data_IF_330983741520
#
_entry.id   IF_330983741520
#
_cell.length_a   1.000
_cell.length_b   1.000
_cell.length_c   1.000
_cell.angle_alpha   90.00
_cell.angle_beta   90.00
_cell.angle_gamma   90.00
#
_symmetry.space_group_name_H-M   'P 1'
#
loop_
_entity.id
_entity.type
_entity.pdbx_description
1 polymer ?
#
# COMPACT_ATOMS: atom_id res chain seq x y z
N UNK A 1 41.54 50.79 9.24
CA UNK A 1 40.46 50.40 7.98
C UNK A 1 40.96 49.10 7.71
N UNK A 2 40.03 48.17 8.30
CA UNK A 2 39.71 46.23 8.06
C UNK A 2 38.80 46.46 7.02
N UNK A 3 38.93 45.71 5.63
CA UNK A 3 37.53 45.66 4.81
C UNK A 3 37.68 44.37 5.12
N UNK A 4 35.85 44.22 5.66
CA UNK A 4 35.85 42.56 5.76
C UNK A 4 34.90 42.33 4.59
N UNK A 5 35.53 40.84 3.83
CA UNK A 5 35.04 40.56 2.67
C UNK A 5 33.73 39.77 2.98
N UNK A 6 32.50 40.08 2.22
CA UNK A 6 31.19 38.98 2.63
C UNK A 6 31.62 38.01 1.44
N UNK A 7 31.65 36.64 1.69
CA UNK A 7 31.50 35.73 1.25
C UNK A 7 30.18 35.56 0.66
N UNK A 8 29.22 35.19 -0.49
CA UNK A 8 28.23 34.76 -0.78
C UNK A 8 28.38 33.01 -0.78
N UNK A 9 27.85 32.38 -0.47
CA UNK A 9 27.67 30.73 -0.82
C UNK A 9 26.34 31.34 -1.49
N UNK A 10 26.57 30.63 -2.58
CA UNK A 10 25.69 30.09 -3.75
C UNK A 10 24.95 28.90 -3.64
N UNK A 11 24.15 28.06 -3.07
CA UNK A 11 23.68 27.38 -2.87
C UNK A 11 23.28 26.87 -4.38
N UNK A 12 23.35 26.08 -4.95
CA UNK A 12 22.89 25.81 -6.33
C UNK A 12 22.12 24.05 -5.64
N UNK A 13 20.73 24.82 -6.31
CA UNK A 13 20.12 23.26 -5.98
C UNK A 13 19.80 22.62 -6.98
N UNK A 14 20.47 21.07 -6.50
CA UNK A 14 20.28 20.33 -8.11
C UNK A 14 18.96 19.75 -7.51
N UNK A 15 18.74 20.19 -8.79
CA UNK A 15 17.07 19.77 -9.54
C UNK A 15 17.47 18.21 -10.10
N UNK A 16 17.36 17.14 -9.09
CA UNK A 16 17.23 15.33 -9.61
C UNK A 16 16.26 15.30 -10.12
N UNK A 17 16.07 15.54 -12.01
CA UNK A 17 15.71 14.79 -12.64
C UNK A 17 15.23 13.59 -12.52
N UNK A 18 13.91 13.32 -12.13
CA UNK A 18 13.34 11.72 -11.68
C UNK A 18 13.83 11.38 -13.30
N UNK A 19 14.61 9.86 -13.42
CA UNK A 19 14.43 9.03 -14.86
C UNK A 19 13.01 9.07 -15.30
N UNK A 20 12.18 9.26 -16.53
CA UNK A 20 11.10 8.92 -16.18
C UNK A 20 11.34 7.71 -16.82
N UNK A 21 11.02 6.54 -16.57
CA UNK A 21 11.16 5.54 -17.08
C UNK A 21 10.67 5.11 -18.34
N UNK A 22 10.80 5.62 -19.48
CA UNK A 22 11.10 5.37 -20.93
C UNK A 22 9.87 4.61 -21.25
N UNK A 23 8.60 5.65 -21.40
CA UNK A 23 7.51 4.59 -21.87
C UNK A 23 8.04 4.02 -23.39
N UNK A 24 7.79 2.29 -23.36
CA UNK A 24 8.04 2.04 -24.27
C UNK A 24 7.88 3.15 -25.97
N UNK A 25 8.70 2.96 -26.64
CA UNK A 25 8.72 3.84 -27.91
C UNK A 25 7.94 3.40 -28.72
N UNK A 26 6.85 3.63 -29.74
CA UNK A 26 5.77 3.71 -30.28
C UNK A 26 6.41 2.34 -31.12
N UNK A 27 5.82 1.10 -30.79
CA UNK A 27 6.50 0.30 -32.46
C UNK A 27 5.81 -1.12 -32.46
N UNK A 28 6.56 -1.86 -31.05
CA UNK A 28 6.43 -3.07 -30.98
C UNK A 28 5.00 -3.70 -29.61
N UNK A 29 4.55 -3.76 -30.56
CA UNK A 29 3.39 -4.45 -29.12
C UNK A 29 3.97 -5.91 -29.21
N UNK A 30 4.20 -6.56 -28.21
CA UNK A 30 4.76 -7.23 -27.30
C UNK A 30 3.49 -8.51 -27.10
N UNK A 31 3.41 -10.35 -27.54
CA UNK A 31 2.39 -10.89 -26.82
C UNK A 31 2.93 -12.29 -26.17
N UNK A 32 2.21 -12.76 -25.83
CA UNK A 32 2.94 -14.19 -24.83
C UNK A 32 2.16 -15.12 -24.29
N UNK A 33 2.43 -16.29 -23.99
CA UNK A 33 1.44 -17.09 -23.76
C UNK A 33 0.78 -16.96 -22.47
N UNK A 34 -0.05 -16.43 -22.14
CA UNK A 34 -0.46 -16.31 -21.06
C UNK A 34 -1.60 -17.42 -20.00
N UNK A 35 -1.80 -18.57 -19.37
CA UNK A 35 -2.65 -18.76 -18.75
C UNK A 35 -3.67 -17.90 -18.54
N UNK A 36 -4.94 -17.60 -19.26
CA UNK A 36 -6.19 -17.30 -18.91
C UNK A 36 -7.01 -18.53 -18.29
N UNK A 37 -7.59 -18.45 -16.99
CA UNK A 37 -7.88 -19.77 -16.60
C UNK A 37 -9.80 -19.93 -17.53
N UNK A 38 -10.10 -21.15 -17.59
CA UNK A 38 -11.24 -21.20 -17.63
C UNK A 38 -12.38 -20.67 -16.66
N UNK A 39 -11.57 -21.16 -15.46
CA UNK A 39 -12.66 -21.01 -14.35
C UNK A 39 -12.08 -20.45 -13.56
N UNK A 40 -12.44 -18.98 -13.05
CA UNK A 40 -11.95 -17.98 -12.12
C UNK A 40 -11.84 -18.74 -11.10
N UNK A 41 -11.00 -18.04 -10.40
CA UNK A 41 -10.44 -18.67 -8.73
C UNK A 41 -11.66 -17.98 -8.40
N UNK A 42 -12.09 -18.54 -6.77
CA UNK A 42 -13.07 -17.81 -6.00
C UNK A 42 -12.51 -16.69 -5.32
N UNK A 43 -13.66 -15.76 -4.69
CA UNK A 43 -12.63 -15.01 -3.39
C UNK A 43 -12.20 -15.65 -2.57
N UNK A 44 -13.18 -16.52 -1.84
CA UNK A 44 -12.75 -17.01 -1.15
C UNK A 44 -13.14 -16.70 0.47
N UNK A 45 -12.69 -16.19 1.30
CA UNK A 45 -12.48 -14.79 2.75
C UNK A 45 -12.65 -13.76 1.97
N UNK A 46 -11.92 -13.31 0.84
CA UNK A 46 -12.09 -12.06 0.64
C UNK A 46 -13.47 -11.69 0.04
N UNK A 47 -13.24 -10.29 0.01
CA UNK A 47 -14.90 -9.59 -0.68
C UNK A 47 -14.05 -8.81 -1.85
N UNK A 48 -14.99 -8.64 -3.05
CA UNK A 48 -14.34 -7.87 -4.32
C UNK A 48 -14.29 -6.61 -3.70
N UNK A 49 -15.14 -5.62 -2.59
CA UNK A 49 -14.97 -4.46 -1.79
C UNK A 49 -15.00 -4.69 -0.72
N UNK A 50 -14.27 -3.97 0.40
CA UNK A 50 -14.52 -4.22 1.91
C UNK A 50 -15.20 -2.89 2.25
N UNK A 51 -16.42 -2.63 2.61
CA UNK A 51 -16.36 -1.23 2.86
C UNK A 51 -16.09 -0.70 4.55
N UNK A 52 -15.27 0.30 4.32
CA UNK A 52 -14.58 0.82 5.72
C UNK A 52 -15.95 0.88 6.65
N UNK A 53 -17.06 1.80 6.34
CA UNK A 53 -18.41 2.05 7.01
C UNK A 53 -19.09 0.56 7.49
N UNK A 54 -18.56 -0.34 6.65
CA UNK A 54 -19.29 -1.98 7.40
C UNK A 54 -18.60 -2.33 7.95
N UNK A 55 -17.26 -2.17 8.50
CA UNK A 55 -16.06 -2.42 9.20
C UNK A 55 -16.36 -1.95 10.59
N UNK A 56 -16.37 -0.75 10.52
CA UNK A 56 -16.71 0.34 11.55
C UNK A 56 -17.71 -0.13 12.29
N UNK A 57 -19.36 -0.28 11.87
CA UNK A 57 -20.14 -0.76 12.33
C UNK A 57 -20.45 -2.40 13.10
N UNK A 58 -19.45 -2.87 11.98
CA UNK A 58 -19.33 -4.37 12.83
C UNK A 58 -19.17 -4.71 14.42
N UNK A 59 -17.93 -3.53 14.34
CA UNK A 59 -16.87 -3.11 16.03
C UNK A 59 -17.75 -2.16 16.63
N UNK A 60 -18.82 -1.32 16.26
CA UNK A 60 -19.37 -0.20 17.54
C UNK A 60 -19.20 -0.72 18.62
N UNK A 61 -18.48 0.35 19.27
CA UNK A 61 -18.83 0.02 20.79
C UNK A 61 -17.64 -0.83 21.45
N UNK A 62 -16.63 -1.35 20.18
CA UNK A 62 -15.09 -2.37 20.85
C UNK A 62 -14.49 -0.82 21.19
N UNK A 63 -13.24 -1.14 21.87
CA UNK A 63 -12.64 -0.32 22.61
C UNK A 63 -11.20 -0.62 21.66
N UNK A 64 -11.04 -2.00 21.39
CA UNK A 64 -9.87 -2.62 20.66
C UNK A 64 -10.14 -3.68 19.39
N UNK A 65 -10.03 -3.59 18.22
CA UNK A 65 -10.37 -4.51 17.41
C UNK A 65 -9.52 -4.92 16.21
N UNK A 66 -9.58 -5.75 15.74
CA UNK A 66 -8.77 -6.07 14.62
C UNK A 66 -10.12 -6.72 13.73
N UNK A 67 -9.94 -6.42 12.25
CA UNK A 67 -10.78 -7.23 11.46
C UNK A 67 -10.01 -7.62 10.15
N UNK A 68 -9.46 -9.24 10.09
CA UNK A 68 -9.04 -8.88 8.39
C UNK A 68 -9.89 -9.07 7.15
N UNK A 69 -8.94 -8.22 5.98
CA UNK A 69 -9.90 -7.72 5.48
C UNK A 69 -8.95 -8.70 3.87
N UNK A 70 -7.87 -8.73 3.71
CA UNK A 70 -7.43 -10.19 2.81
C UNK A 70 -6.20 -10.86 3.15
N UNK A 71 -6.83 -12.38 3.04
CA UNK A 71 -5.79 -13.01 3.58
C UNK A 71 -5.53 -14.02 1.87
N UNK A 72 -4.47 -13.99 1.68
CA UNK A 72 -3.95 -14.89 0.44
C UNK A 72 -3.04 -15.44 0.77
N UNK A 73 -2.05 -15.93 -0.07
CA UNK A 73 -0.99 -16.30 0.09
C UNK A 73 0.54 -15.59 0.18
N UNK A 74 0.15 -14.79 -0.38
CA UNK A 74 0.81 -13.39 -0.26
C UNK A 74 0.43 -12.68 0.56
N UNK A 75 -0.83 -11.93 1.11
CA UNK A 75 -1.18 -10.62 1.97
C UNK A 75 -1.72 -11.02 3.26
N UNK A 76 -1.74 -10.70 4.27
CA UNK A 76 -2.76 -10.50 5.41
C UNK A 76 -2.74 -8.95 5.82
N UNK A 77 -3.98 -8.74 5.30
CA UNK A 77 -4.12 -7.14 5.53
C UNK A 77 -5.62 -7.20 6.35
N UNK A 78 -4.93 -6.07 7.05
CA UNK A 78 -6.27 -6.03 8.30
C UNK A 78 -6.44 -4.21 8.79
N UNK A 79 -8.11 -4.34 8.96
CA UNK A 79 -8.01 -3.09 9.91
C UNK A 79 -7.87 -2.71 11.72
N UNK A 80 -7.30 -2.58 11.80
CA UNK A 80 -6.88 -2.55 13.58
C UNK A 80 -7.00 -1.23 14.01
N UNK A 81 -8.21 -0.93 15.43
CA UNK A 81 -8.36 -0.27 16.47
C UNK A 81 -7.43 -0.20 17.24
N UNK A 82 -6.88 0.77 18.16
CA UNK A 82 -5.99 0.54 19.15
C UNK A 82 -6.50 1.61 19.75
N UNK A 83 -6.83 1.72 21.06
CA UNK A 83 -6.88 2.90 22.08
C UNK A 83 -5.32 3.78 22.47
N UNK A 84 -5.36 4.84 23.32
CA UNK A 84 -4.27 5.74 23.60
C UNK A 84 -3.79 5.17 24.46
N UNK A 85 -2.16 4.95 24.62
CA UNK A 85 -1.38 4.53 25.33
C UNK A 85 -1.33 2.81 24.67
N UNK A 86 -1.56 2.31 24.12
CA UNK A 86 -1.75 0.92 23.71
C UNK A 86 -0.23 0.76 22.78
N UNK A 87 0.44 0.05 22.94
CA UNK A 87 2.16 -0.18 22.57
C UNK A 87 2.49 -1.74 21.92
N UNK A 88 2.93 -1.79 21.12
CA UNK A 88 3.45 -2.85 20.86
C UNK A 88 5.00 -2.90 21.65
N UNK A 89 5.57 -3.91 21.40
CA UNK A 89 6.42 -4.18 21.69
C UNK A 89 8.08 -3.83 20.35
N UNK A 90 9.10 -3.44 20.72
CA UNK A 90 9.76 -3.94 20.09
C UNK A 90 10.09 -4.65 18.69
N UNK A 91 9.90 -5.07 17.77
CA UNK A 91 9.71 -6.28 17.19
C UNK A 91 10.52 -5.98 15.20
N UNK A 92 10.65 -6.37 14.15
CA UNK A 92 10.64 -6.65 13.04
C UNK A 92 10.05 -7.91 12.63
N UNK A 93 9.69 -7.77 10.95
CA UNK A 93 9.70 -8.78 10.09
C UNK A 93 10.80 -9.57 9.42
N UNK A 94 11.04 -10.73 9.50
CA UNK A 94 12.34 -11.15 8.60
C UNK A 94 12.76 -11.22 7.39
N UNK A 95 11.19 -11.18 6.92
CA UNK A 95 11.42 -11.92 5.36
C UNK A 95 10.70 -10.51 4.34
N UNK A 96 10.15 -9.64 5.12
CA UNK A 96 9.31 -8.54 3.94
C UNK A 96 8.97 -7.50 4.44
N UNK A 97 8.60 -6.71 4.40
CA UNK A 97 8.66 -5.22 4.21
C UNK A 97 6.74 -5.38 5.23
N UNK A 98 6.72 -4.18 5.89
CA UNK A 98 5.67 -3.97 6.87
C UNK A 98 5.02 -3.07 5.80
N UNK A 99 3.71 -2.61 5.86
CA UNK A 99 3.07 -1.51 5.53
C UNK A 99 2.04 -0.83 5.97
N UNK A 100 1.98 0.12 6.71
CA UNK A 100 0.35 1.27 7.46
C UNK A 100 0.13 2.07 6.59
N UNK A 101 -1.22 2.06 6.31
CA UNK A 101 -2.19 3.20 6.13
C UNK A 101 -2.82 3.71 7.17
N UNK A 102 -2.34 4.97 8.21
CA UNK A 102 -3.04 5.73 9.28
C UNK A 102 -4.44 6.41 8.85
N UNK A 103 -5.37 5.89 9.79
CA UNK A 103 -6.26 6.33 8.82
C UNK A 103 -7.33 7.11 9.92
N UNK A 104 -6.62 7.14 11.21
CA UNK A 104 -7.67 8.01 12.05
C UNK A 104 -6.50 7.50 13.36
N UNK A 105 -6.96 8.97 14.48
CA UNK A 105 -5.84 9.18 16.02
C UNK A 105 -4.78 9.23 15.40
N UNK A 106 -3.76 9.41 16.10
CA UNK A 106 -2.11 9.91 15.98
C UNK A 106 -1.42 8.13 16.47
N UNK A 107 -0.34 7.86 16.11
CA UNK A 107 0.32 6.87 16.29
C UNK A 107 1.79 7.57 16.31
N UNK A 108 2.55 6.96 17.19
CA UNK A 108 3.91 7.46 17.10
C UNK A 108 4.52 5.98 16.64
N UNK A 109 5.58 6.51 15.54
CA UNK A 109 6.83 5.30 15.09
C UNK A 109 7.70 5.44 16.04
N UNK A 110 8.55 4.43 16.50
CA UNK A 110 9.93 4.45 16.83
C UNK A 110 10.37 3.75 15.78
N UNK A 111 11.29 3.82 15.14
CA UNK A 111 11.71 3.15 13.91
C UNK A 111 13.30 3.00 13.76
N UNK A 112 14.17 2.18 13.58
CA UNK A 112 15.76 2.08 13.79
C UNK A 112 16.32 2.45 12.74
N UNK A 113 17.33 3.49 13.47
CA UNK A 113 17.96 4.25 12.37
C UNK A 113 17.53 5.60 11.79
N UNK A 114 16.10 5.65 12.30
CA UNK A 114 15.10 6.88 12.16
C UNK A 114 14.82 7.89 13.05
N UNK A 115 14.24 9.11 13.18
CA UNK A 115 14.05 9.75 14.58
C UNK A 115 12.86 9.31 14.70
N UNK A 116 12.11 9.26 15.83
CA UNK A 116 10.49 8.86 16.27
C UNK A 116 9.84 9.73 15.49
N UNK A 117 8.69 9.81 14.69
CA UNK A 117 8.08 10.87 14.46
C UNK A 117 6.02 10.12 14.52
N UNK A 118 5.26 11.61 14.42
CA UNK A 118 3.71 11.05 14.56
C UNK A 118 3.17 10.62 13.48
N UNK A 119 2.53 9.66 13.50
CA UNK A 119 1.46 9.81 11.90
C UNK A 119 0.19 9.47 12.40
N UNK A 120 -0.36 10.57 11.31
CA UNK A 120 -2.09 11.06 11.26
C UNK A 120 -2.70 10.35 10.01
N UNK A 121 -3.79 10.62 9.79
CA UNK A 121 -4.80 10.67 9.28
C UNK A 121 -3.58 10.74 7.01
N UNK A 122 -3.83 9.73 6.53
CA UNK A 122 -3.31 9.91 5.38
C UNK A 122 -1.85 9.43 4.97
N UNK A 123 -1.20 9.29 6.31
CA UNK A 123 0.61 8.97 6.48
C UNK A 123 0.24 7.22 6.18
N UNK A 124 1.31 6.96 4.93
CA UNK A 124 1.81 5.81 4.30
C UNK A 124 3.05 5.25 5.18
N UNK A 125 3.26 4.66 6.06
CA UNK A 125 4.54 4.21 6.78
C UNK A 125 4.87 2.94 6.51
N UNK A 126 6.07 2.77 6.15
CA UNK A 126 6.84 1.17 6.18
C UNK A 126 7.86 0.89 6.96
N UNK A 127 8.12 -0.22 7.18
CA UNK A 127 9.35 -0.82 7.33
C UNK A 127 9.88 -1.82 7.28
N UNK A 128 11.72 -1.79 6.16
CA UNK A 128 12.01 -2.33 5.27
C UNK A 128 11.83 -4.20 6.69
N UNK A 129 12.49 -5.41 5.76
CA UNK A 129 12.77 -6.85 6.31
C UNK A 129 13.87 -6.07 7.75
N UNK A 130 13.67 -6.62 9.06
CA UNK A 130 14.89 -6.95 9.53
C UNK A 130 15.29 -5.50 10.08
N UNK A 131 14.41 -4.52 10.01
CA UNK A 131 14.19 -2.99 10.55
C UNK A 131 13.65 -3.33 12.00
N UNK A 132 13.98 -3.08 13.37
CA UNK A 132 13.06 -2.68 14.22
C UNK A 132 12.45 -1.74 14.54
N UNK A 133 11.23 -2.04 15.13
CA UNK A 133 10.26 -0.84 15.08
C UNK A 133 8.89 -0.82 16.20
N UNK A 134 8.51 0.19 16.69
CA UNK A 134 7.43 0.03 17.71
C UNK A 134 7.09 0.90 17.45
N UNK A 135 5.31 0.77 17.73
CA UNK A 135 4.50 1.61 17.96
C UNK A 135 3.60 1.76 19.21
N UNK A 136 3.19 3.30 19.48
CA UNK A 136 2.16 3.31 20.26
C UNK A 136 1.27 4.73 20.15
N UNK A 137 -0.36 4.66 19.85
CA UNK A 137 -1.30 5.42 19.97
C UNK A 137 -1.06 5.99 21.14
N UNK A 138 -0.88 7.49 20.06
CA UNK A 138 -0.56 8.97 21.63
C UNK A 138 -2.12 9.43 20.87
N UNK A 139 -2.03 10.65 22.38
CA UNK A 139 -3.38 11.65 22.27
C UNK A 139 -4.57 11.22 23.12
N UNK A 140 -5.70 11.55 22.59
CA UNK A 140 -6.72 11.61 23.37
C UNK A 140 -7.59 10.66 22.60
N UNK A 141 -7.81 10.31 21.07
CA UNK A 141 -8.79 9.67 20.69
C UNK A 141 -7.87 8.21 20.10
N UNK A 142 -8.80 6.92 20.05
CA UNK A 142 -8.44 5.88 19.45
C UNK A 142 -7.81 6.10 18.12
N UNK A 143 -6.92 5.62 17.77
CA UNK A 143 -6.03 4.92 16.78
C UNK A 143 -6.48 3.96 15.41
N UNK A 144 -7.07 4.13 14.54
CA UNK A 144 -7.38 3.29 13.00
C UNK A 144 -6.01 3.52 12.20
N UNK A 145 -5.88 1.97 11.76
CA UNK A 145 -4.90 2.00 10.73
C UNK A 145 -5.17 0.67 9.54
N UNK A 146 -5.05 0.71 8.54
CA UNK A 146 -4.88 -0.33 7.34
C UNK A 146 -3.23 -1.25 7.42
N UNK A 147 -3.28 -2.31 8.13
CA UNK A 147 -2.13 -2.95 8.12
C UNK A 147 -1.87 -4.07 6.82
N UNK A 148 -0.63 -4.05 6.67
CA UNK A 148 -0.55 -4.94 5.44
C UNK A 148 0.85 -5.56 5.55
N UNK A 149 0.69 -7.10 5.69
CA UNK A 149 2.14 -8.21 6.38
C UNK A 149 2.00 -9.26 4.58
N UNK A 150 3.18 -9.86 5.21
CA UNK A 150 3.11 -10.53 4.55
C UNK A 150 3.08 -12.18 5.05
N UNK A 151 1.85 -12.73 4.37
CA UNK A 151 1.02 -14.23 4.75
C UNK A 151 1.59 -15.28 5.35
N UNK A 152 1.55 -16.26 6.82
CA UNK A 152 2.23 -16.72 7.27
C UNK A 152 3.40 -16.42 8.46
N UNK A 153 4.12 -14.99 7.79
CA UNK A 153 5.28 -14.36 8.51
C UNK A 153 4.83 -13.54 10.01
N UNK A 154 5.29 -14.27 11.08
CA UNK A 154 5.30 -14.21 12.70
C UNK A 154 6.68 -12.26 12.69
N UNK A 155 5.90 -11.77 13.14
CA UNK A 155 6.88 -10.85 14.18
C UNK A 155 7.86 -11.30 14.77
N UNK A 156 9.32 -10.73 14.97
CA UNK A 156 10.51 -11.69 15.63
C UNK A 156 10.78 -10.73 16.59
N UNK A 157 10.37 -10.87 17.63
CA UNK A 157 10.27 -10.22 18.93
C UNK A 157 11.49 -10.76 19.77
N UNK A 158 13.05 -9.38 20.56
CA UNK A 158 13.95 -9.62 21.24
C UNK A 158 13.34 -10.67 22.49
N UNK A 159 14.44 -11.34 23.03
CA UNK A 159 13.99 -12.10 24.05
C UNK A 159 14.45 -11.14 25.20
N UNK A 160 13.43 -11.43 26.54
CA UNK A 160 13.13 -10.36 27.39
C UNK A 160 12.00 -9.65 27.51
N UNK A 161 11.26 -9.46 26.07
CA UNK A 161 10.24 -8.66 25.70
C UNK A 161 8.61 -9.69 26.58
N UNK A 162 7.80 -8.99 26.34
CA UNK A 162 6.84 -9.64 26.80
C UNK A 162 6.62 -10.65 25.83
N UNK A 163 6.16 -11.93 25.78
CA UNK A 163 5.74 -12.93 24.56
C UNK A 163 4.61 -12.80 24.82
N UNK A 164 3.65 -12.84 23.61
CA UNK A 164 2.13 -13.43 23.24
C UNK A 164 1.74 -14.64 23.72
N UNK A 165 0.73 -14.87 23.97
CA UNK A 165 0.79 -16.32 24.68
C UNK A 165 0.47 -17.29 23.55
N UNK A 166 0.94 -18.37 23.43
CA UNK A 166 1.04 -19.04 22.47
C UNK A 166 -0.56 -19.76 22.12
N UNK A 167 -0.67 -19.24 21.22
CA UNK A 167 -1.87 -19.91 20.37
C UNK A 167 -1.43 -21.42 19.88
N UNK A 168 -2.44 -22.41 19.48
CA UNK A 168 -2.52 -23.77 19.18
C UNK A 168 -1.76 -24.38 18.21
N UNK A 169 -0.56 -24.74 18.27
CA UNK A 169 0.27 -25.39 17.44
C UNK A 169 1.63 -24.12 17.40
N UNK A 170 1.15 -23.19 17.56
CA UNK A 170 2.60 -22.24 17.46
C UNK A 170 3.18 -22.06 19.24
N UNK A 171 4.50 -22.55 19.03
CA UNK A 171 5.39 -22.09 20.06
C UNK A 171 6.00 -21.12 19.79
N UNK A 172 7.14 -19.78 20.93
CA UNK A 172 8.01 -19.07 20.44
C UNK A 172 9.58 -20.41 20.64
N UNK A 173 10.08 -20.07 19.74
CA UNK A 173 11.19 -20.73 19.09
C UNK A 173 12.33 -19.77 18.86
N UNK A 174 13.56 -20.29 19.19
CA UNK A 174 14.86 -19.41 18.97
C UNK A 174 14.73 -19.17 17.43
N UNK A 175 14.93 -17.92 16.68
CA UNK A 175 15.30 -17.78 15.21
C UNK A 175 16.36 -17.31 14.83
N UNK A 176 16.74 -17.45 13.36
CA UNK A 176 18.09 -16.95 12.88
C UNK A 176 17.36 -16.59 11.70
N UNK A 177 17.42 -15.60 11.15
CA UNK A 177 17.64 -14.89 9.54
C UNK A 177 18.71 -15.09 8.91
N UNK A 178 17.73 -15.57 7.79
CA UNK A 178 19.15 -16.36 6.50
C UNK A 178 18.94 -14.65 5.46
N UNK A 179 18.24 -14.18 5.42
CA UNK A 179 17.54 -12.94 4.27
C UNK A 179 18.34 -11.77 4.63
N UNK A 180 18.75 -10.74 3.82
CA UNK A 180 19.66 -9.61 3.75
C UNK A 180 18.63 -8.55 4.52
N UNK A 181 19.24 -8.00 5.53
CA UNK A 181 18.25 -7.01 5.68
C UNK A 181 18.27 -5.90 4.77
N UNK A 182 17.05 -5.27 5.18
CA UNK A 182 17.00 -4.63 3.95
C UNK A 182 17.21 -2.77 4.46
N UNK A 183 16.93 -1.35 3.92
CA UNK A 183 17.43 -0.24 4.07
C UNK A 183 16.20 0.75 3.60
N UNK A 184 15.94 2.06 3.82
CA UNK A 184 15.70 2.82 3.49
C UNK A 184 16.25 3.71 2.02
N UNK A 185 15.53 4.30 1.31
CA UNK A 185 16.49 4.71 0.31
C UNK A 185 15.03 5.70 -0.10
N UNK A 186 15.56 6.61 -1.54
CA UNK A 186 14.73 7.25 -2.26
C UNK A 186 13.36 7.10 -2.36
N UNK A 187 13.30 6.04 -2.95
CA UNK A 187 11.55 5.47 -3.30
C UNK A 187 10.93 4.82 -2.15
N UNK A 188 11.77 4.17 -0.87
CA UNK A 188 11.43 3.52 -0.10
C UNK A 188 11.52 4.17 1.11
N UNK A 189 11.11 5.20 1.47
CA UNK A 189 11.38 6.12 2.79
C UNK A 189 10.49 5.81 3.72
N UNK A 190 10.73 6.46 5.09
CA UNK A 190 10.03 5.74 6.07
C UNK A 190 8.68 6.23 6.11
N UNK A 191 8.21 7.42 5.33
CA UNK A 191 6.51 7.28 5.80
C UNK A 191 6.91 8.50 4.75
N UNK A 192 5.47 8.83 4.15
CA UNK A 192 4.84 9.74 2.78
C UNK A 192 3.31 10.13 3.85
N UNK A 193 4.08 11.28 4.23
CA UNK A 193 2.25 12.10 4.47
C UNK A 193 1.28 12.47 2.50
N UNK A 194 0.63 11.43 2.46
CA UNK A 194 -0.22 12.14 1.78
C UNK A 194 -0.69 13.18 1.45
N UNK A 195 -1.31 13.57 2.39
CA UNK A 195 -2.12 15.31 2.18
C UNK A 195 -1.18 16.07 2.04
N UNK A 196 -0.09 15.87 2.89
CA UNK A 196 0.86 17.23 2.44
C UNK A 196 1.75 16.78 1.42
N UNK A 197 2.29 15.61 1.48
CA UNK A 197 3.39 15.05 0.11
C UNK A 197 3.09 15.15 -1.11
N UNK A 198 1.79 14.69 -1.16
CA UNK A 198 1.14 14.56 -2.66
C UNK A 198 -0.13 15.31 -2.54
N UNK A 199 -0.89 16.06 -2.18
CA UNK A 199 -2.31 16.42 -2.65
C UNK A 199 -1.88 18.03 -2.48
N UNK A 200 -1.21 18.65 -1.89
CA UNK A 200 -0.95 19.47 -1.20
C UNK A 200 0.60 20.39 -2.01
N UNK A 201 1.34 19.24 -2.44
CA UNK A 201 2.75 19.51 -3.23
C UNK A 201 1.77 19.80 -4.64
N UNK A 202 1.27 19.00 -5.15
CA UNK A 202 0.69 18.69 -6.56
C UNK A 202 -0.91 19.19 -6.55
N UNK A 203 -1.30 19.95 -7.30
CA UNK A 203 -2.73 19.82 -7.53
C UNK A 203 -3.06 19.11 -9.16
N UNK A 204 -3.35 18.14 -9.31
CA UNK A 204 -2.88 17.04 -10.24
C UNK A 204 -4.22 17.62 -11.68
N UNK A 205 -3.11 17.83 -12.79
CA UNK A 205 -4.00 18.02 -14.09
C UNK A 205 -4.36 17.17 -14.49
N UNK A 206 -3.74 15.77 -14.47
CA UNK A 206 -3.74 14.81 -15.22
C UNK A 206 -3.69 13.42 -14.34
N UNK A 207 -3.57 12.18 -14.98
CA UNK A 207 -3.02 10.88 -14.05
C UNK A 207 -1.71 11.01 -13.88
N UNK A 208 -1.30 11.00 -12.47
CA UNK A 208 0.06 11.33 -11.77
C UNK A 208 0.17 9.66 -11.21
N UNK A 209 0.98 8.97 -11.35
CA UNK A 209 1.41 8.09 -10.57
C UNK A 209 3.02 8.25 -9.55
N UNK A 210 3.37 8.03 -8.31
CA UNK A 210 4.35 7.98 -7.60
C UNK A 210 4.52 6.59 -6.87
N UNK A 211 5.92 5.97 -7.07
CA UNK A 211 5.78 4.61 -6.25
C UNK A 211 6.41 5.44 -5.09
N UNK A 212 5.77 4.40 -3.94
CA UNK A 212 6.16 4.71 -2.80
C UNK A 212 6.78 3.38 -1.80
N UNK A 213 6.56 2.36 -2.08
CA UNK A 213 7.82 1.26 -2.23
C UNK A 213 7.98 0.55 -3.34
N UNK A 214 9.20 0.12 -3.75
CA UNK A 214 9.62 -0.88 -4.56
C UNK A 214 11.27 -1.72 -3.73
N UNK A 215 10.91 -2.77 -3.64
CA UNK A 215 11.51 -3.69 -3.59
C UNK A 215 11.74 -5.26 -4.18
N UNK A 216 11.99 -6.32 -3.86
CA UNK A 216 12.07 -7.34 -4.54
C UNK A 216 10.94 -7.90 -4.57
N UNK A 217 9.61 -7.87 -2.98
CA UNK A 217 8.71 -8.15 -2.99
C UNK A 217 7.20 -7.63 -3.16
N UNK A 218 7.69 -5.77 -3.22
CA UNK A 218 6.48 -5.38 -3.24
C UNK A 218 6.78 -4.18 -4.35
N UNK A 219 5.73 -3.86 -4.93
CA UNK A 219 5.84 -2.75 -6.00
C UNK A 219 3.91 -1.96 -5.26
N UNK A 220 4.09 -1.07 -4.21
CA UNK A 220 3.34 0.04 -4.11
C UNK A 220 3.15 1.66 -4.55
N UNK A 221 2.02 2.02 -5.51
CA UNK A 221 2.07 2.90 -6.36
C UNK A 221 0.77 3.95 -5.51
N UNK A 222 0.98 5.51 -5.44
CA UNK A 222 -0.01 6.05 -4.88
C UNK A 222 -0.15 6.63 -7.08
N UNK A 223 -1.39 6.40 -7.28
CA UNK A 223 -2.30 6.78 -8.03
C UNK A 223 -3.39 7.53 -8.12
N UNK A 224 -3.18 8.76 -8.68
CA UNK A 224 -3.67 9.97 -8.56
C UNK A 224 -4.26 10.57 -9.61
N UNK A 225 -5.20 11.05 -10.11
CA UNK A 225 -6.08 11.65 -10.93
C UNK A 225 -7.00 11.85 -10.91
N UNK A 226 -7.83 12.72 -12.28
CA UNK A 226 -9.09 13.35 -12.74
C UNK A 226 -9.21 12.50 -13.80
N UNK A 227 -10.95 11.91 -14.32
CA UNK A 227 -10.68 12.06 -15.94
C UNK A 227 -12.10 11.57 -15.87
N UNK A 228 -12.38 10.69 -17.04
CA UNK A 228 -13.52 10.49 -17.60
C UNK A 228 -13.55 9.21 -16.71
N UNK A 229 -15.43 8.98 -16.42
CA UNK A 229 -15.91 7.84 -15.54
C UNK A 229 -15.77 7.04 -16.92
N UNK A 230 -15.70 5.47 -16.02
CA UNK A 230 -15.90 4.00 -16.77
C UNK A 230 -15.67 4.06 -18.35
N UNK A 231 -14.36 3.33 -18.43
CA UNK A 231 -14.34 3.05 -20.35
C UNK A 231 -15.70 2.24 -20.38
N UNK A 232 -16.03 2.51 -21.85
CA UNK A 232 -16.84 1.49 -22.07
C UNK A 232 -16.94 -0.43 -22.14
N UNK A 233 -17.83 -1.07 -21.79
CA UNK A 233 -18.19 -1.94 -21.12
C UNK A 233 -17.14 -2.99 -22.28
N UNK A 234 -16.70 -2.82 -23.52
CA UNK A 234 -15.95 -3.76 -23.83
C UNK A 234 -14.19 -3.51 -23.75
N UNK A 235 -13.83 -3.01 -22.87
CA UNK A 235 -12.78 -2.76 -22.97
C UNK A 235 -12.29 -3.05 -21.37
N UNK A 236 -12.25 -4.58 -20.91
CA UNK A 236 -11.96 -5.60 -20.05
C UNK A 236 -10.95 -5.03 -18.84
N UNK A 237 -10.07 -4.45 -19.35
CA UNK A 237 -8.61 -3.95 -18.66
C UNK A 237 -7.57 -5.09 -18.82
N UNK A 238 -7.05 -5.31 -17.71
CA UNK A 238 -5.89 -6.21 -17.99
C UNK A 238 -5.84 -7.42 -16.61
N UNK A 239 -5.55 -8.38 -16.77
CA UNK A 239 -5.54 -9.25 -15.84
C UNK A 239 -4.00 -9.48 -15.05
N UNK A 240 -3.73 -10.44 -13.77
CA UNK A 240 -2.26 -10.46 -13.55
C UNK A 240 -2.79 -12.50 -13.43
N UNK A 241 -1.41 -13.02 -13.75
CA UNK A 241 -1.37 -14.77 -13.96
C UNK A 241 -1.10 -15.40 -12.93
N UNK A 242 -0.46 -14.84 -12.33
CA UNK A 242 0.48 -15.33 -11.28
C UNK A 242 0.17 -14.42 -9.63
N UNK A 243 -0.69 -13.20 -9.43
CA UNK A 243 -1.10 -12.79 -8.38
C UNK A 243 -1.73 -11.90 -8.01
N UNK A 244 -2.40 -11.93 -6.74
CA UNK A 244 -3.36 -11.15 -6.86
C UNK A 244 -3.19 -9.33 -6.43
N UNK A 245 -4.02 -8.57 -7.10
CA UNK A 245 -3.89 -6.83 -6.84
C UNK A 245 -4.86 -6.49 -5.61
N UNK A 246 -4.65 -5.65 -4.87
CA UNK A 246 -5.77 -4.44 -4.00
C UNK A 246 -5.17 -3.62 -3.96
N UNK A 247 -6.70 -2.27 -4.26
CA UNK A 247 -6.31 -1.24 -3.82
C UNK A 247 -6.72 -0.51 -2.46
N UNK A 248 -6.33 0.78 -1.80
CA UNK A 248 -6.77 1.12 -0.95
C UNK A 248 -7.13 2.75 -1.33
N UNK A 249 -8.25 2.93 -0.84
CA UNK A 249 -9.05 4.73 -1.90
C UNK A 249 -8.73 5.48 -0.67
N UNK A 250 -7.77 6.19 -1.17
CA UNK A 250 -6.73 7.36 -0.18
C UNK A 250 -7.31 8.69 -0.14
N UNK A 251 -8.68 8.87 -1.39
CA UNK A 251 -9.20 10.13 -2.11
C UNK A 251 -10.30 9.69 -2.77
N UNK A 252 -11.63 10.46 -2.62
CA UNK A 252 -12.76 10.53 -3.61
C UNK A 252 -13.27 9.34 -3.60
N UNK A 253 -13.37 8.97 -5.14
CA UNK A 253 -14.17 7.58 -5.25
C UNK A 253 -13.71 7.09 -6.86
N UNK A 254 -13.01 5.84 -6.74
CA UNK A 254 -12.74 4.90 -7.93
C UNK A 254 -13.88 4.04 -8.50
N UNK A 255 -14.05 3.75 -9.76
CA UNK A 255 -14.33 2.84 -10.18
C UNK A 255 -13.61 1.70 -10.32
N UNK A 256 -14.08 0.65 -10.40
CA UNK A 256 -13.61 -0.76 -10.69
C UNK A 256 -14.47 -1.86 -11.58
N UNK A 257 -14.40 -2.35 -13.08
CA UNK A 257 -14.62 -2.83 -13.47
C UNK A 257 -14.32 -4.32 -13.32
N UNK A 258 -14.88 -5.23 -12.76
CA UNK A 258 -14.33 -6.28 -12.16
C UNK A 258 -15.11 -7.77 -12.88
N UNK A 259 -14.62 -8.62 -13.51
CA UNK A 259 -15.21 -9.27 -14.11
C UNK A 259 -15.55 -10.78 -13.48
N UNK A 260 -16.86 -11.44 -13.50
CA UNK A 260 -17.84 -11.87 -12.76
C UNK A 260 -18.48 -10.95 -11.54
N UNK A 261 -18.08 -10.32 -11.47
CA UNK A 261 -18.19 -8.71 -10.56
C UNK A 261 -19.29 -7.49 -10.89
N UNK A 262 -18.65 -7.14 -12.33
CA UNK A 262 -19.11 -5.75 -12.59
C UNK A 262 -18.66 -4.60 -12.23
N UNK A 263 -19.22 -3.44 -12.54
CA UNK A 263 -18.80 -2.36 -12.20
C UNK A 263 -18.68 -1.79 -10.36
N UNK A 264 -17.96 -1.56 -9.78
CA UNK A 264 -18.25 -1.14 -8.38
C UNK A 264 -17.49 0.02 -8.01
N UNK A 265 -18.19 0.47 -7.54
CA UNK A 265 -17.74 2.23 -7.05
C UNK A 265 -17.18 1.84 -5.42
N UNK A 266 -15.46 2.46 -5.19
CA UNK A 266 -15.09 2.52 -3.64
C UNK A 266 -15.24 3.68 -3.19
N UNK A 267 -15.78 3.88 -2.10
CA UNK A 267 -15.21 5.22 -1.55
C UNK A 267 -13.98 5.48 -0.81
N UNK A 268 -13.64 6.15 -0.20
CA UNK A 268 -12.43 6.93 0.82
C UNK A 268 -12.66 6.02 1.97
N UNK A 269 -11.59 5.05 1.99
CA UNK A 269 -10.93 3.68 3.44
C UNK A 269 -11.44 2.87 3.11
N UNK A 270 -12.28 2.28 1.55
CA UNK A 270 -12.73 1.19 0.93
C UNK A 270 -10.92 0.54 0.44
N UNK A 271 -11.38 -1.12 0.51
CA UNK A 271 -10.20 -1.74 0.22
C UNK A 271 -11.18 -2.42 -1.31
N UNK A 272 -10.39 -2.32 -2.03
CA UNK A 272 -10.59 -3.49 -3.83
C UNK A 272 -9.72 -5.20 -3.48
N UNK A 273 -9.89 -5.93 -3.98
CA UNK A 273 -9.43 -6.79 -4.24
C UNK A 273 -9.89 -7.82 -5.66
N UNK A 274 -8.52 -8.12 -6.00
CA UNK A 274 -8.96 -9.31 -7.37
C UNK A 274 -8.43 -10.31 -7.22
N UNK A 275 -8.88 -11.33 -7.33
CA UNK A 275 -7.77 -12.93 -7.07
C UNK A 275 -7.02 -12.88 -8.83
N UNK A 276 -6.13 -13.45 -8.73
CA UNK A 276 -5.10 -13.64 -9.94
C UNK A 276 -6.46 -14.33 -11.16
N UNK A 277 -5.88 -13.77 -12.49
CA UNK A 277 -6.40 -14.40 -13.39
C UNK A 277 -8.05 -13.88 -13.71
N UNK A 278 -8.36 -12.75 -13.23
CA UNK A 278 -9.86 -12.27 -13.16
C UNK A 278 -9.59 -11.15 -14.31
N UNK A 279 -9.79 -10.10 -14.90
CA UNK A 279 -9.72 -9.27 -15.69
C UNK A 279 -10.15 -8.32 -14.94
N UNK A 280 -9.74 -7.12 -14.92
CA UNK A 280 -10.01 -5.70 -14.14
C UNK A 280 -9.75 -4.70 -14.73
N UNK A 281 -10.87 -3.48 -13.91
CA UNK A 281 -10.29 -2.32 -15.19
C UNK A 281 -10.30 -0.89 -13.74
N UNK A 282 -9.80 -0.46 -13.33
CA UNK A 282 -9.68 0.92 -12.47
C UNK A 282 -10.16 2.51 -13.30
N UNK A 283 -10.99 3.00 -12.57
CA UNK A 283 -10.81 4.26 -13.60
C UNK A 283 -11.85 5.64 -12.38
N UNK A 284 -11.47 6.20 -13.18
CA UNK A 284 -11.82 7.88 -12.04
C UNK A 284 -13.18 7.62 -12.01
N UNK A 285 -14.06 7.79 -10.86
CA UNK A 285 -15.26 8.60 -10.69
C UNK A 285 -15.66 9.71 -10.72
N UNK A 286 -17.04 10.14 -11.29
CA UNK A 286 -17.02 11.65 -11.12
C UNK A 286 -16.38 12.58 -11.49
N UNK A 287 -15.11 12.51 -12.05
CA UNK A 287 -14.37 13.70 -12.83
C UNK A 287 -14.00 14.87 -11.76
N UNK A 288 -14.12 14.26 -10.26
CA UNK A 288 -13.32 14.58 -9.66
C UNK A 288 -11.87 14.40 -9.24
N UNK A 289 -10.77 14.70 -8.21
CA UNK A 289 -9.88 14.07 -8.13
C UNK A 289 -10.10 12.71 -7.23
N UNK A 290 -9.67 11.67 -7.60
CA UNK A 290 -9.59 10.71 -6.76
C UNK A 290 -8.07 10.22 -6.79
N UNK A 291 -7.80 9.31 -5.60
CA UNK A 291 -6.44 8.36 -5.43
C UNK A 291 -6.66 7.41 -4.96
N UNK A 292 -6.19 6.25 -5.50
CA UNK A 292 -5.91 5.24 -5.05
C UNK A 292 -4.72 4.55 -4.85
N UNK A 293 -4.13 3.69 -4.01
CA UNK A 293 -2.88 3.04 -3.17
C UNK A 293 -3.24 1.51 -3.89
N UNK A 294 -2.61 1.54 -4.90
CA UNK A 294 -1.95 0.15 -5.74
C UNK A 294 -1.47 -0.68 -5.50
N UNK A 295 -1.21 -1.91 -4.09
CA UNK A 295 -0.51 -2.85 -4.16
C UNK A 295 -0.39 -4.27 -5.00
N UNK A 296 0.80 -4.55 -5.61
CA UNK A 296 1.32 -5.63 -6.06
C UNK A 296 2.52 -6.33 -5.86
N UNK A 297 2.98 -7.41 -6.30
CA UNK A 297 3.87 -8.22 -6.27
C UNK A 297 5.13 -7.26 -7.10
N UNK A 298 6.29 -7.76 -6.41
CA UNK A 298 7.60 -7.36 -7.17
C UNK A 298 8.39 -8.69 -7.32
N UNK A 299 9.27 -9.08 -8.44
CA UNK A 299 9.27 -7.82 -9.73
C UNK A 299 7.74 -7.67 -10.49
N UNK A 300 7.33 -6.72 -10.65
CA UNK A 300 5.94 -6.60 -11.59
C UNK A 300 5.31 -7.64 -12.38
N UNK A 301 5.05 -8.17 -12.50
CA UNK A 301 4.52 -9.31 -13.89
C UNK A 301 3.82 -8.49 -14.52
N UNK A 302 3.98 -8.77 -15.77
CA UNK A 302 3.06 -7.99 -16.94
C UNK A 302 1.77 -7.65 -16.86
N UNK A 303 1.32 -7.05 -17.68
CA UNK A 303 -0.38 -7.22 -17.81
C UNK A 303 -0.85 -8.05 -18.42
N UNK A 304 -1.78 -8.36 -18.63
CA UNK A 304 -2.25 -9.27 -19.91
C UNK A 304 -3.63 -8.80 -20.40
N UNK A 305 -3.81 -8.44 -21.31
CA UNK A 305 -4.41 -7.65 -21.89
C UNK A 305 -5.28 -8.69 -22.64
N UNK A 306 -6.95 -7.99 -22.73
CA UNK A 306 -7.78 -8.93 -23.87
C UNK A 306 -7.76 -8.05 -25.31
N UNK A 307 -8.01 -9.27 -25.90
CA UNK A 307 -7.79 -8.71 -27.50
C UNK A 307 -8.14 -7.16 -28.10
N UNK A 308 -9.55 -7.32 -27.00
CA UNK A 308 -10.17 -5.98 -27.43
C UNK A 308 -9.30 -4.48 -26.73
N UNK A 309 -8.42 -4.91 -25.64
CA UNK A 309 -7.98 -3.88 -24.80
C UNK A 309 -7.09 -2.52 -25.42
N UNK A 310 -7.01 -2.75 -27.09
CA UNK A 310 -6.09 -2.07 -28.01
C UNK A 310 -5.19 -0.82 -27.31
N UNK A 311 -4.16 -2.04 -27.33
CA UNK A 311 -2.51 -1.67 -26.84
C UNK A 311 -2.26 0.24 -26.67
N UNK A 312 -3.03 0.60 -26.37
CA UNK A 312 -2.37 2.19 -25.60
C UNK A 312 -2.97 2.01 -23.92
N UNK A 313 -2.14 2.08 -23.32
CA UNK A 313 -1.76 2.19 -22.17
C UNK A 313 -2.48 3.98 -21.42
#
# INVERSE_FOLDING_TARGET
MRKSALALTTAAAFLVAWPVLAQPTTGDVWYSWTPKPDKLPPYGRNQPVTRLPAVLAKHKGQARWSEQVILTKRYDSKWIQAQPGDKSVTQYYADDRIVWVVWGGQIRFTIEGQNPFVATKGFLVQVPQQVRYSMETIGNEPSLRFEIVHAGIPPMVAQGNPKPADAAGNHYMKISTQTRRDAYDAINRPYVDFFKDVVAADPVKGPAQSRVVSDEANLVNIIRGKGVPTPPAGNRGHFHVGHDEFWFILEGKCDYLIEDVGLVTADMGDVVFVPPGRFHRASWANGQTDTRLSFNISPNLFHAFGEDAGGKQ
#
